data_IF_895303554739
#
_entry.id   IF_895303554739
#
_cell.length_a   1.000
_cell.length_b   1.000
_cell.length_c   1.000
_cell.angle_alpha   90.00
_cell.angle_beta   90.00
_cell.angle_gamma   90.00
#
_symmetry.space_group_name_H-M   'P 1'
#
loop_
_entity.id
_entity.type
_entity.pdbx_description
1 polymer ?
#
# COMPACT_ATOMS: atom_id res chain seq x y z
N UNK A 1 -27.74 1.95 15.49
CA UNK A 1 -28.83 3.79 15.94
C UNK A 1 -27.92 4.27 17.17
N UNK A 2 -26.82 4.51 16.73
CA UNK A 2 -26.12 5.40 18.07
C UNK A 2 -25.74 6.91 18.30
N UNK A 3 -26.81 7.63 17.22
CA UNK A 3 -27.25 9.00 17.19
C UNK A 3 -27.59 9.28 18.44
N UNK A 4 -28.83 8.87 19.46
CA UNK A 4 -29.59 9.40 20.10
C UNK A 4 -28.75 9.08 21.60
N UNK A 5 -27.88 8.39 21.82
CA UNK A 5 -26.45 8.79 23.59
C UNK A 5 -26.08 9.99 22.94
N UNK A 6 -25.23 10.23 21.90
CA UNK A 6 -24.92 11.69 22.31
C UNK A 6 -25.50 12.59 21.74
N UNK A 7 -26.76 12.67 21.76
CA UNK A 7 -28.04 14.16 22.17
C UNK A 7 -27.97 14.35 23.45
N UNK A 8 -28.14 13.00 24.21
CA UNK A 8 -28.26 13.38 25.77
C UNK A 8 -27.15 13.68 26.69
N UNK A 9 -25.75 13.33 25.97
CA UNK A 9 -24.94 13.65 26.27
C UNK A 9 -24.46 15.17 26.15
N UNK A 10 -24.51 15.70 24.74
CA UNK A 10 -24.57 17.07 24.72
C UNK A 10 -25.59 17.62 25.21
N UNK A 11 -26.92 17.61 25.82
CA UNK A 11 -27.54 18.37 26.23
C UNK A 11 -27.64 18.63 28.13
N UNK A 12 -26.43 17.10 28.35
CA UNK A 12 -25.93 17.48 29.24
C UNK A 12 -24.87 18.13 30.09
N UNK A 13 -24.29 18.06 28.89
CA UNK A 13 -22.60 19.39 28.51
C UNK A 13 -23.18 20.16 28.23
N UNK A 14 -24.44 20.98 27.97
CA UNK A 14 -24.97 22.41 27.70
C UNK A 14 -25.48 22.82 28.84
N UNK A 15 -26.34 21.69 29.91
CA UNK A 15 -26.99 21.94 31.14
C UNK A 15 -26.09 22.24 32.41
N UNK A 16 -24.65 21.75 32.20
CA UNK A 16 -23.67 21.70 32.67
C UNK A 16 -23.27 22.88 32.81
N UNK A 17 -22.60 23.47 31.81
CA UNK A 17 -21.72 24.59 31.09
C UNK A 17 -22.98 26.00 31.71
N UNK A 18 -24.20 26.15 31.36
CA UNK A 18 -25.49 27.13 31.56
C UNK A 18 -25.20 26.87 33.20
N UNK A 19 -25.16 25.96 34.27
CA UNK A 19 -25.79 25.82 35.59
C UNK A 19 -24.35 26.81 36.31
N UNK A 20 -23.20 26.26 35.71
CA UNK A 20 -21.67 26.60 36.08
C UNK A 20 -21.49 28.15 35.74
N UNK A 21 -22.28 28.71 34.57
CA UNK A 21 -22.27 29.99 33.76
C UNK A 21 -23.15 31.36 34.98
N UNK A 22 -24.24 30.45 35.02
CA UNK A 22 -25.23 30.97 36.13
C UNK A 22 -24.90 31.26 37.77
N UNK A 23 -24.26 29.97 38.07
CA UNK A 23 -23.45 30.42 39.53
C UNK A 23 -22.59 31.61 39.86
N UNK A 24 -21.86 31.47 38.35
CA UNK A 24 -20.44 32.59 37.84
C UNK A 24 -21.32 34.15 38.01
N UNK A 25 -22.37 33.99 37.46
CA UNK A 25 -22.95 35.11 37.28
C UNK A 25 -23.74 35.44 39.18
N UNK A 26 -24.27 34.37 39.67
CA UNK A 26 -24.55 34.97 40.46
C UNK A 26 -23.61 35.33 41.53
N UNK A 27 -22.51 34.89 41.52
CA UNK A 27 -21.27 35.32 42.02
C UNK A 27 -20.94 36.50 41.75
N UNK A 28 -20.72 37.15 40.62
CA UNK A 28 -20.65 38.07 40.04
C UNK A 28 -21.57 39.13 40.23
N UNK A 29 -22.64 39.21 40.68
CA UNK A 29 -23.75 40.18 41.38
C UNK A 29 -23.54 40.18 42.51
N UNK A 30 -23.44 39.66 43.37
CA UNK A 30 -23.54 39.30 44.17
C UNK A 30 -21.85 40.27 44.75
N UNK A 31 -21.02 40.32 43.88
CA UNK A 31 -19.54 40.56 44.36
C UNK A 31 -19.91 42.80 44.09
N UNK A 32 -20.68 42.98 42.72
CA UNK A 32 -20.91 43.78 42.79
C UNK A 32 -21.98 44.66 43.47
N UNK A 33 -23.10 43.85 44.05
CA UNK A 33 -23.83 44.64 44.98
C UNK A 33 -22.90 44.64 46.33
N UNK A 34 -21.83 43.99 47.00
CA UNK A 34 -21.16 44.48 47.86
C UNK A 34 -19.77 45.88 47.95
N UNK A 35 -19.64 45.94 46.40
CA UNK A 35 -19.31 46.95 45.49
C UNK A 35 -20.11 47.90 46.07
N UNK A 36 -21.46 48.00 45.39
CA UNK A 36 -21.92 49.06 45.35
C UNK A 36 -22.29 49.75 46.98
N UNK A 37 -22.79 48.63 47.90
CA UNK A 37 -22.78 48.99 49.03
C UNK A 37 -21.59 49.65 49.87
N UNK A 38 -20.01 49.10 49.42
CA UNK A 38 -18.86 49.91 49.98
C UNK A 38 -18.85 51.35 49.60
N UNK A 39 -19.33 51.56 48.10
CA UNK A 39 -19.48 52.52 47.37
C UNK A 39 -20.47 54.04 48.41
N UNK A 40 -21.52 53.19 48.59
CA UNK A 40 -22.51 54.08 49.42
C UNK A 40 -22.27 54.16 51.10
N UNK A 41 -21.53 53.64 51.38
CA UNK A 41 -20.51 53.90 52.96
C UNK A 41 -19.53 54.88 52.51
N UNK A 42 -18.56 54.79 51.41
CA UNK A 42 -17.60 56.03 51.43
C UNK A 42 -18.38 56.99 50.70
N UNK A 43 -19.15 56.97 49.69
CA UNK A 43 -19.89 58.44 49.49
C UNK A 43 -20.90 59.04 50.29
N UNK A 44 -21.06 58.50 51.64
CA UNK A 44 -22.07 59.03 52.68
C UNK A 44 -23.88 58.62 52.00
N UNK A 45 -23.99 57.68 50.85
CA UNK A 45 -25.36 57.93 50.04
C UNK A 45 -25.67 56.87 50.08
N UNK A 46 -27.15 56.44 50.61
CA UNK A 46 -28.00 55.35 50.58
C UNK A 46 -28.23 54.46 49.37
N UNK A 47 -27.56 53.04 50.09
CA UNK A 47 -27.65 52.25 49.00
C UNK A 47 -29.00 52.02 47.11
N UNK A 48 -30.20 52.56 48.13
CA UNK A 48 -31.29 52.60 47.20
C UNK A 48 -30.87 53.92 46.40
N UNK A 49 -30.76 54.92 46.52
CA UNK A 49 -30.42 56.26 46.07
C UNK A 49 -29.00 55.74 44.46
N UNK A 50 -28.17 54.73 45.08
CA UNK A 50 -27.33 54.86 44.17
C UNK A 50 -27.94 53.48 42.99
N UNK A 51 -29.13 52.85 43.58
CA UNK A 51 -29.51 51.31 42.98
C UNK A 51 -30.94 52.37 41.67
N UNK A 52 -31.07 53.37 42.76
CA UNK A 52 -32.49 53.75 41.35
C UNK A 52 -31.82 54.82 39.96
N UNK A 53 -32.92 53.96 39.18
CA UNK A 53 -32.24 54.48 37.84
C UNK A 53 -31.88 56.25 37.66
N UNK A 54 -30.76 56.16 36.36
CA UNK A 54 -30.36 57.86 37.07
C UNK A 54 -31.42 58.55 36.11
N UNK A 55 -31.27 60.15 36.67
CA UNK A 55 -32.20 60.67 35.57
C UNK A 55 -31.71 60.73 34.43
N UNK A 56 -32.44 61.18 33.50
CA UNK A 56 -32.57 61.32 31.35
C UNK A 56 -31.08 61.94 31.58
N UNK A 57 -30.96 63.45 32.38
CA UNK A 57 -29.86 64.39 32.63
C UNK A 57 -28.51 63.70 32.58
N UNK A 58 -28.52 62.75 33.42
CA UNK A 58 -27.18 61.97 34.05
C UNK A 58 -26.80 61.28 32.94
N UNK A 59 -28.03 60.42 32.53
CA UNK A 59 -28.10 59.63 31.12
C UNK A 59 -27.35 60.30 29.94
N UNK A 60 -28.29 61.42 29.67
CA UNK A 60 -27.80 62.61 28.88
C UNK A 60 -25.98 62.71 28.33
N UNK A 61 -25.82 63.67 29.91
CA UNK A 61 -24.21 63.51 30.05
C UNK A 61 -23.08 62.28 29.83
N UNK A 62 -23.71 61.11 30.64
CA UNK A 62 -22.93 60.01 30.53
C UNK A 62 -22.64 60.14 29.01
N UNK A 63 -23.82 59.57 27.93
CA UNK A 63 -23.27 59.51 26.69
C UNK A 63 -22.57 60.60 26.29
N UNK A 64 -23.09 61.71 26.60
CA UNK A 64 -21.59 63.21 25.84
C UNK A 64 -20.42 62.57 26.44
N UNK A 65 -19.91 61.67 27.55
CA UNK A 65 -18.86 61.84 28.28
C UNK A 65 -18.00 60.51 27.73
N UNK A 66 -18.87 59.58 27.40
CA UNK A 66 -18.83 58.17 26.79
C UNK A 66 -18.84 58.26 25.31
N UNK A 67 -18.72 59.40 24.60
CA UNK A 67 -18.63 59.04 23.14
C UNK A 67 -17.66 59.72 22.93
N UNK A 68 -16.91 58.20 21.88
CA UNK A 68 -16.13 57.37 21.46
C UNK A 68 -15.19 59.08 20.78
N UNK A 69 -13.91 59.02 21.35
CA UNK A 69 -12.98 60.40 20.40
C UNK A 69 -12.37 59.49 19.58
N UNK A 70 -12.56 60.18 18.24
CA UNK A 70 -11.58 59.76 16.93
C UNK A 70 -10.42 58.82 17.15
N UNK A 71 -9.75 59.48 18.00
CA UNK A 71 -8.58 58.93 18.55
C UNK A 71 -8.85 57.43 19.35
N UNK A 72 -9.40 56.88 20.35
CA UNK A 72 -9.89 55.84 20.33
C UNK A 72 -10.44 54.87 19.84
N UNK A 73 -11.30 55.30 18.53
CA UNK A 73 -11.60 54.36 17.42
C UNK A 73 -10.15 53.90 16.62
N UNK A 74 -9.88 55.31 15.79
CA UNK A 74 -8.60 54.72 15.30
C UNK A 74 -7.48 53.60 16.04
N UNK A 75 -7.74 53.58 17.35
CA UNK A 75 -6.62 52.84 18.16
C UNK A 75 -7.56 51.74 17.87
N UNK A 76 -8.86 51.44 18.31
CA UNK A 76 -9.68 50.25 17.78
C UNK A 76 -9.45 49.46 16.72
N UNK A 77 -9.41 50.46 15.91
CA UNK A 77 -9.55 50.14 14.08
C UNK A 77 -7.95 48.95 14.03
N UNK A 78 -6.89 49.86 14.52
CA UNK A 78 -5.44 49.48 14.10
C UNK A 78 -5.40 48.37 15.18
N UNK A 79 -5.74 48.10 16.36
CA UNK A 79 -5.71 46.91 16.68
C UNK A 79 -6.50 45.87 15.85
N UNK A 80 -7.70 45.86 15.65
CA UNK A 80 -8.77 44.91 14.20
C UNK A 80 -7.63 44.48 13.29
N UNK A 81 -7.45 45.28 12.78
CA UNK A 81 -6.41 45.38 11.62
C UNK A 81 -4.81 44.34 12.26
N UNK A 82 -4.29 44.44 12.72
CA UNK A 82 -3.19 43.83 13.78
C UNK A 82 -3.82 42.49 13.36
N UNK A 83 -4.57 42.16 14.51
CA UNK A 83 -5.45 40.64 14.50
C UNK A 83 -5.32 39.56 13.17
N UNK A 84 -5.76 40.49 12.49
CA UNK A 84 -6.30 40.33 10.85
C UNK A 84 -4.86 40.14 10.33
N UNK A 85 -4.13 40.59 10.13
CA UNK A 85 -2.70 40.56 10.10
C UNK A 85 -2.11 38.95 10.66
N UNK A 86 -2.33 39.29 11.60
CA UNK A 86 -1.66 37.85 12.75
C UNK A 86 -2.47 36.72 12.31
N UNK A 87 -3.55 36.59 12.09
CA UNK A 87 -4.22 36.01 11.63
C UNK A 87 -4.00 35.50 9.97
N UNK A 88 -3.73 36.15 9.14
CA UNK A 88 -3.35 35.80 7.54
C UNK A 88 -2.29 35.20 7.93
N UNK A 89 -1.31 36.04 8.29
CA UNK A 89 0.42 35.37 8.64
C UNK A 89 0.21 34.02 9.36
N UNK A 90 -1.10 33.32 9.85
CA UNK A 90 -0.85 32.24 10.77
C UNK A 90 -0.85 31.45 9.66
N UNK A 91 -2.21 31.76 9.00
CA UNK A 91 -2.69 30.61 7.80
C UNK A 91 -1.07 30.36 6.70
N UNK A 92 -1.05 31.40 6.32
CA UNK A 92 0.27 31.40 5.24
C UNK A 92 1.42 30.60 5.54
N UNK A 93 1.93 30.76 7.36
CA UNK A 93 2.66 29.75 7.39
C UNK A 93 2.29 28.21 7.63
N UNK A 94 0.94 27.98 7.51
CA UNK A 94 0.42 26.80 7.49
C UNK A 94 0.43 26.23 6.41
N UNK A 95 0.34 27.01 5.07
CA UNK A 95 -0.09 26.83 4.12
C UNK A 95 1.51 26.56 3.57
N UNK A 96 2.34 27.08 3.68
CA UNK A 96 3.67 26.80 3.46
C UNK A 96 4.47 25.35 4.27
N UNK A 97 3.62 25.27 5.57
CA UNK A 97 4.37 23.91 5.78
C UNK A 97 3.62 22.48 5.12
N UNK A 98 2.60 23.18 4.66
CA UNK A 98 1.56 22.01 4.11
C UNK A 98 2.23 22.32 2.38
N UNK A 99 3.02 22.92 1.91
CA UNK A 99 3.94 22.83 0.71
C UNK A 99 5.08 22.09 1.00
N UNK A 100 5.76 22.27 1.95
CA UNK A 100 6.79 21.14 2.37
C UNK A 100 6.45 20.32 2.58
N UNK A 101 5.47 19.91 3.05
CA UNK A 101 5.19 18.51 3.41
C UNK A 101 5.03 17.59 2.18
N UNK A 102 4.42 18.21 1.26
CA UNK A 102 3.53 17.78 -0.08
C UNK A 102 4.83 17.54 -1.11
N UNK A 103 5.84 18.52 -0.96
CA UNK A 103 7.41 18.36 -1.36
C UNK A 103 8.17 17.22 -1.27
N UNK A 104 8.07 17.02 0.16
CA UNK A 104 8.46 15.55 0.81
C UNK A 104 8.50 14.54 0.20
N UNK A 105 6.47 14.51 0.35
CA UNK A 105 5.88 13.14 -0.31
C UNK A 105 6.23 13.07 -1.77
N UNK A 106 6.34 14.00 -2.22
CA UNK A 106 6.59 13.98 -4.00
C UNK A 106 8.28 13.36 -4.30
N UNK A 107 8.78 13.96 -3.02
CA UNK A 107 10.79 12.96 -3.34
C UNK A 107 10.61 11.60 -3.05
N UNK A 108 9.64 11.42 -1.84
CA UNK A 108 9.68 9.99 -1.30
C UNK A 108 9.09 8.93 -2.77
N UNK A 109 7.47 9.77 -3.25
CA UNK A 109 7.16 8.35 -4.38
C UNK A 109 7.84 8.69 -5.59
N UNK A 110 8.79 9.72 -5.94
CA UNK A 110 9.97 9.51 -6.76
C UNK A 110 10.98 8.92 -6.34
N UNK A 111 11.39 8.55 -5.29
CA UNK A 111 12.52 7.46 -5.15
C UNK A 111 11.68 6.22 -4.92
N UNK A 112 10.59 5.91 -4.50
CA UNK A 112 10.00 4.70 -4.26
C UNK A 112 9.49 4.11 -6.06
N UNK A 113 9.41 5.10 -7.10
CA UNK A 113 9.31 4.90 -8.21
C UNK A 113 10.79 4.22 -8.58
N UNK A 114 11.93 4.59 -8.75
CA UNK A 114 12.95 4.87 -9.36
C UNK A 114 13.36 3.30 -8.44
N UNK A 115 13.25 3.38 -6.81
CA UNK A 115 13.94 1.79 -6.34
C UNK A 115 12.83 0.57 -7.01
N UNK A 116 11.56 0.75 -6.86
CA UNK A 116 10.84 -0.09 -7.93
C UNK A 116 11.08 -1.00 -8.68
N UNK A 117 11.78 0.35 -9.73
CA UNK A 117 12.48 0.00 -11.25
C UNK A 117 13.63 -0.93 -11.17
N UNK A 118 13.82 -0.30 -10.59
CA UNK A 118 15.26 -1.11 -10.19
C UNK A 118 15.18 -2.35 -9.69
N UNK A 119 14.09 -2.75 -8.22
CA UNK A 119 13.65 -4.44 -8.60
C UNK A 119 13.02 -5.05 -8.94
N UNK A 120 12.53 -4.83 -10.38
CA UNK A 120 12.00 -5.29 -10.91
C UNK A 120 12.54 -5.81 -11.99
N UNK A 121 14.04 -5.18 -12.65
CA UNK A 121 14.80 -5.41 -13.45
C UNK A 121 15.31 -6.53 -12.83
N UNK A 122 15.90 -6.39 -11.24
CA UNK A 122 16.35 -7.59 -10.63
C UNK A 122 15.98 -8.79 -10.53
N UNK A 123 14.27 -8.43 -10.18
CA UNK A 123 13.85 -9.85 -9.94
C UNK A 123 13.55 -10.66 -11.59
N UNK A 124 13.31 -9.61 -12.75
CA UNK A 124 13.21 -10.28 -14.29
C UNK A 124 14.27 -10.86 -14.51
N UNK A 125 15.88 -10.28 -14.11
CA UNK A 125 16.84 -11.01 -14.19
C UNK A 125 17.27 -12.53 -13.53
N UNK A 126 17.00 -12.48 -11.95
CA UNK A 126 16.78 -14.04 -11.29
C UNK A 126 15.82 -14.23 -11.86
N UNK A 127 15.02 -13.98 -12.29
CA UNK A 127 13.62 -15.27 -13.05
C UNK A 127 14.62 -15.79 -14.34
N UNK A 128 14.94 -15.28 -15.10
CA UNK A 128 15.74 -16.22 -16.14
C UNK A 128 17.00 -16.76 -15.90
N UNK A 129 17.67 -16.27 -14.41
CA UNK A 129 18.80 -17.19 -14.18
C UNK A 129 18.50 -18.23 -13.53
N UNK A 130 17.39 -18.10 -13.00
CA UNK A 130 17.24 -19.41 -11.55
C UNK A 130 15.97 -20.56 -12.56
N UNK A 131 15.26 -19.42 -13.26
CA UNK A 131 14.22 -20.48 -13.83
C UNK A 131 14.63 -20.94 -15.37
N UNK A 132 14.66 -19.60 -16.24
CA UNK A 132 14.89 -20.27 -17.82
C UNK A 132 16.34 -20.98 -18.08
N UNK A 133 17.20 -20.28 -17.21
CA UNK A 133 18.53 -20.95 -17.46
C UNK A 133 18.84 -22.67 -16.86
N UNK A 134 18.15 -22.77 -15.84
CA UNK A 134 17.76 -24.25 -15.31
C UNK A 134 17.22 -25.22 -16.43
N UNK A 135 15.56 -24.76 -16.57
CA UNK A 135 15.13 -25.45 -17.77
C UNK A 135 15.91 -25.84 -19.13
N UNK A 136 16.58 -24.84 -19.41
CA UNK A 136 17.32 -24.92 -20.56
C UNK A 136 18.19 -26.08 -20.62
N UNK A 137 19.03 -26.19 -19.19
CA UNK A 137 20.70 -26.84 -19.02
C UNK A 137 20.31 -28.33 -18.71
N UNK A 138 18.66 -28.37 -18.01
CA UNK A 138 17.95 -29.45 -18.05
C UNK A 138 17.69 -30.42 -19.05
N UNK A 139 16.98 -29.37 -20.57
CA UNK A 139 16.72 -30.01 -21.78
C UNK A 139 17.66 -30.28 -22.39
N UNK A 140 19.13 -29.69 -22.22
CA UNK A 140 20.49 -29.56 -22.67
C UNK A 140 20.38 -31.31 -22.28
N UNK A 141 20.71 -31.19 -20.81
CA UNK A 141 21.37 -32.90 -20.82
C UNK A 141 20.51 -33.76 -21.04
N UNK A 142 18.83 -33.65 -20.93
CA UNK A 142 17.87 -34.90 -21.41
C UNK A 142 18.20 -34.96 -22.59
N UNK A 143 18.91 -34.07 -23.58
CA UNK A 143 18.85 -34.12 -25.07
C UNK A 143 20.25 -34.85 -25.60
N UNK A 144 21.03 -33.95 -24.48
CA UNK A 144 22.78 -35.43 -24.83
C UNK A 144 22.17 -37.04 -24.09
N UNK A 145 21.50 -37.21 -22.87
CA UNK A 145 21.50 -38.54 -22.64
C UNK A 145 20.99 -39.10 -23.27
N UNK A 146 19.92 -38.69 -24.30
CA UNK A 146 18.72 -39.19 -25.23
C UNK A 146 19.77 -39.95 -26.50
N UNK A 147 20.74 -38.30 -26.64
CA UNK A 147 21.46 -39.10 -28.09
C UNK A 147 22.83 -39.91 -27.60
N UNK A 148 23.22 -40.30 -26.48
CA UNK A 148 24.22 -41.51 -26.05
C UNK A 148 23.20 -42.52 -25.90
N UNK A 149 22.00 -42.24 -25.61
CA UNK A 149 21.40 -43.61 -25.32
C UNK A 149 21.27 -44.14 -26.73
N UNK A 150 20.66 -43.73 -27.59
CA UNK A 150 20.56 -44.02 -29.16
C UNK A 150 21.78 -44.59 -29.90
N UNK A 151 22.87 -43.61 -29.61
CA UNK A 151 24.53 -43.90 -30.55
C UNK A 151 24.71 -45.45 -29.87
N UNK A 152 24.09 -45.49 -28.17
CA UNK A 152 24.70 -47.22 -27.27
C UNK A 152 23.87 -48.25 -28.01
N UNK A 153 21.91 -47.70 -27.97
CA UNK A 153 21.30 -48.80 -29.12
C UNK A 153 21.49 -48.92 -29.80
N UNK A 154 22.47 -47.77 -30.96
CA UNK A 154 22.67 -48.24 -32.49
C UNK A 154 23.78 -49.32 -32.29
N UNK A 155 24.87 -49.37 -31.65
CA UNK A 155 26.03 -50.35 -31.36
C UNK A 155 25.68 -51.76 -31.15
N UNK A 156 24.69 -51.51 -30.01
CA UNK A 156 24.01 -52.78 -29.56
C UNK A 156 23.34 -53.70 -30.83
N UNK A 157 22.44 -52.92 -31.42
CA UNK A 157 21.48 -53.14 -32.64
C UNK A 157 22.46 -53.69 -33.17
N UNK A 158 23.70 -53.54 -33.90
CA UNK A 158 24.78 -53.82 -34.99
C UNK A 158 25.41 -54.84 -34.58
N UNK A 159 26.23 -54.96 -32.95
CA UNK A 159 26.45 -55.94 -32.68
C UNK A 159 25.57 -57.29 -32.22
N UNK A 160 24.54 -57.03 -31.98
CA UNK A 160 23.00 -58.61 -32.55
C UNK A 160 23.16 -58.48 -33.46
N UNK A 161 23.08 -58.03 -34.75
CA UNK A 161 23.30 -58.07 -36.28
C UNK A 161 24.40 -59.03 -36.83
N UNK A 162 25.33 -58.64 -36.24
CA UNK A 162 26.51 -59.44 -36.32
C UNK A 162 26.61 -60.78 -35.78
N UNK A 163 26.51 -60.96 -34.77
CA UNK A 163 26.23 -62.33 -33.93
C UNK A 163 24.94 -62.85 -34.46
N UNK A 164 24.31 -62.66 -35.05
CA UNK A 164 23.13 -63.10 -35.86
C UNK A 164 23.88 -63.72 -36.93
N UNK A 165 24.33 -62.93 -37.78
CA UNK A 165 25.11 -63.28 -39.42
C UNK A 165 25.87 -63.97 -38.79
N UNK A 166 27.17 -64.42 -37.89
CA UNK A 166 28.08 -65.35 -37.59
C UNK A 166 27.02 -66.42 -37.10
N UNK A 167 25.80 -66.46 -35.74
CA UNK A 167 25.46 -68.17 -35.62
C UNK A 167 24.46 -68.29 -37.24
N UNK A 168 24.17 -67.54 -38.42
CA UNK A 168 23.64 -68.35 -39.55
C UNK A 168 24.34 -68.62 -40.47
N UNK A 169 26.12 -67.97 -40.41
CA UNK A 169 27.36 -68.64 -40.69
C UNK A 169 27.78 -70.22 -40.43
N UNK A 170 27.33 -70.44 -39.12
CA UNK A 170 27.53 -71.08 -39.07
C UNK A 170 27.09 -72.44 -38.91
N UNK A 171 25.57 -72.68 -39.88
CA UNK A 171 24.60 -73.36 -40.17
C UNK A 171 24.97 -73.71 -41.00
N UNK A 172 24.85 -75.05 -41.41
CA UNK A 172 25.38 -75.14 -42.39
C UNK A 172 23.43 -75.84 -43.24
N UNK A 173 23.22 -74.51 -43.93
CA UNK A 173 22.26 -75.03 -44.63
C UNK A 173 21.94 -75.42 -45.66
N UNK A 174 22.67 -76.03 -46.10
CA UNK A 174 22.79 -77.22 -47.54
C UNK A 174 22.31 -78.94 -46.76
N UNK A 175 22.93 -78.74 -45.27
CA UNK A 175 21.85 -80.40 -44.58
C UNK A 175 20.73 -80.06 -43.59
N UNK A 176 20.61 -78.48 -43.58
CA UNK A 176 19.35 -78.44 -43.17
C UNK A 176 18.10 -77.96 -43.67
N UNK A 177 18.52 -77.87 -45.41
CA UNK A 177 17.19 -78.21 -46.08
C UNK A 177 16.40 -79.49 -46.17
N UNK A 178 17.30 -80.60 -45.81
CA UNK A 178 17.02 -82.16 -46.35
C UNK A 178 16.02 -82.53 -44.37
N UNK A 179 15.84 -82.01 -43.66
CA UNK A 179 14.87 -82.13 -42.55
C UNK A 179 13.84 -81.86 -42.60
N UNK A 180 12.72 -82.04 -42.55
CA UNK A 180 11.12 -81.60 -43.13
C UNK A 180 10.67 -80.21 -41.89
N UNK A 181 11.54 -80.15 -41.15
CA UNK A 181 10.93 -79.37 -39.66
C UNK A 181 11.50 -77.82 -40.08
N UNK A 182 13.12 -78.19 -40.99
CA UNK A 182 14.18 -77.15 -40.99
C UNK A 182 13.84 -76.08 -42.13
N UNK A 183 12.58 -76.73 -43.05
CA UNK A 183 12.48 -75.86 -43.83
C UNK A 183 11.66 -74.50 -43.28
N UNK A 184 11.12 -74.62 -42.90
CA UNK A 184 10.25 -73.60 -42.02
C UNK A 184 11.26 -72.20 -41.57
N UNK A 185 12.29 -72.76 -41.05
CA UNK A 185 12.93 -71.90 -40.31
C UNK A 185 13.76 -71.49 -41.37
N UNK A 186 14.48 -71.93 -42.73
CA UNK A 186 15.15 -71.29 -43.66
C UNK A 186 14.23 -70.28 -44.30
N UNK A 187 12.89 -70.81 -44.99
CA UNK A 187 11.80 -69.90 -45.65
C UNK A 187 12.02 -68.31 -44.78
N UNK A 188 11.51 -68.71 -43.01
CA UNK A 188 11.28 -67.75 -43.04
C UNK A 188 12.69 -66.59 -42.80
N UNK A 189 14.31 -66.89 -42.46
CA UNK A 189 15.17 -66.64 -42.83
C UNK A 189 14.94 -65.17 -43.54
N UNK A 190 14.87 -66.51 -44.88
CA UNK A 190 14.71 -65.90 -46.41
C UNK A 190 13.67 -64.59 -46.49
N UNK A 191 12.58 -64.70 -45.68
CA UNK A 191 11.31 -63.82 -45.73
C UNK A 191 12.12 -62.54 -44.71
N UNK A 192 13.19 -63.05 -43.24
CA UNK A 192 13.52 -61.47 -43.10
C UNK A 192 14.70 -60.77 -44.10
N UNK A 193 15.38 -61.46 -44.60
CA UNK A 193 16.35 -60.61 -45.50
C UNK A 193 15.82 -59.74 -46.40
N UNK A 194 14.47 -60.34 -47.16
CA UNK A 194 13.65 -59.84 -48.04
C UNK A 194 12.84 -58.49 -47.45
N UNK A 195 12.34 -58.57 -46.36
CA UNK A 195 11.51 -57.83 -45.94
C UNK A 195 12.53 -56.61 -45.19
N UNK A 196 13.93 -56.87 -44.33
CA UNK A 196 14.24 -55.95 -44.56
C UNK A 196 15.40 -55.36 -45.06
N UNK A 197 16.13 -56.21 -46.24
CA UNK A 197 17.27 -55.87 -46.84
C UNK A 197 18.43 -56.14 -46.37
N UNK A 198 18.44 -57.53 -45.38
CA UNK A 198 19.95 -57.51 -44.60
C UNK A 198 19.98 -58.98 -45.37
N UNK A 199 21.49 -58.90 -45.45
CA UNK A 199 22.01 -60.64 -45.86
C UNK A 199 22.51 -61.06 -44.66
N UNK A 200 21.95 -62.28 -44.65
CA UNK A 200 22.31 -63.11 -43.11
C UNK A 200 23.03 -64.74 -43.54
N UNK A 201 22.84 -65.22 -44.82
CA UNK A 201 23.00 -66.21 -45.46
C UNK A 201 23.87 -65.44 -46.57
N UNK A 202 24.83 -66.49 -47.10
CA UNK A 202 25.75 -66.06 -48.28
C UNK A 202 25.15 -67.39 -48.88
N UNK A 203 25.16 -67.59 -50.14
CA UNK A 203 24.61 -68.22 -51.24
C UNK A 203 25.46 -69.58 -51.25
#
# INVERSE_FOLDING_TARGET
MEHSADSFDYLLHLTKGLSTECRATRQGTERIELLVRRLAKVTQSSYEELSKEPSRQVWDKYHDLSAESEKDRLIRENYALIYQIECQEYVCKRIWALIDQIEDLLESIKQFVVEQGAHRARTASQFVENVVQTRIKSVQSSSQDLTEANETARSKLDLLMQELQQVCTQINWNQVEKADGNRYLHARVLQVQNKYGIKLIDK
#
